data_IF_959111171923
#
_entry.id   IF_959111171923
#
_cell.length_a   1.000
_cell.length_b   1.000
_cell.length_c   1.000
_cell.angle_alpha   90.00
_cell.angle_beta   90.00
_cell.angle_gamma   90.00
#
_symmetry.space_group_name_H-M   'P 1'
#
loop_
_entity.id
_entity.type
_entity.pdbx_description
1 polymer ?
#
# COMPACT_ATOMS: atom_id res chain seq x y z
N UNK A 1 31.62 11.74 35.00
CA UNK A 1 30.42 11.75 34.52
C UNK A 1 29.37 13.00 34.05
N UNK A 2 30.41 12.69 32.80
CA UNK A 2 29.77 14.10 31.62
C UNK A 2 29.43 12.93 30.37
N UNK A 3 28.64 11.83 29.95
CA UNK A 3 28.30 11.31 28.65
C UNK A 3 27.60 10.33 29.28
N UNK A 4 26.18 10.13 30.01
CA UNK A 4 25.00 9.36 29.77
C UNK A 4 23.58 10.14 28.97
N UNK A 5 23.86 11.53 29.08
CA UNK A 5 22.34 11.58 28.43
C UNK A 5 22.09 12.12 26.93
N UNK A 6 22.97 11.69 25.37
CA UNK A 6 23.36 12.30 24.49
C UNK A 6 22.87 10.57 23.89
N UNK A 7 22.41 9.55 24.42
CA UNK A 7 22.06 8.72 23.24
C UNK A 7 20.26 8.11 23.79
N UNK A 8 19.79 8.88 24.60
CA UNK A 8 18.16 8.76 24.49
C UNK A 8 17.39 9.56 23.59
N UNK A 9 18.02 10.63 22.54
CA UNK A 9 17.40 11.24 22.04
C UNK A 9 16.60 11.08 21.21
N UNK A 10 17.74 9.65 20.40
CA UNK A 10 17.81 9.07 19.13
C UNK A 10 16.70 7.81 18.49
N UNK A 11 15.51 8.28 19.33
CA UNK A 11 14.22 7.25 19.62
C UNK A 11 13.26 7.95 19.27
N UNK A 12 13.22 8.57 18.50
CA UNK A 12 11.38 9.93 19.21
C UNK A 12 11.08 9.45 17.59
N UNK A 13 9.85 8.60 17.77
CA UNK A 13 8.90 8.04 16.80
C UNK A 13 8.44 9.08 15.55
N UNK A 14 8.37 8.54 14.25
CA UNK A 14 8.09 9.97 13.12
C UNK A 14 7.11 10.72 13.51
N UNK A 15 5.73 9.51 14.71
CA UNK A 15 4.43 10.19 15.28
C UNK A 15 4.29 11.85 15.55
N UNK A 16 5.88 12.27 16.01
CA UNK A 16 6.12 13.46 16.53
C UNK A 16 6.41 14.65 15.81
N UNK A 17 7.07 14.15 14.27
CA UNK A 17 7.38 14.87 13.21
C UNK A 17 6.27 15.33 12.44
N UNK A 18 5.49 14.53 11.88
CA UNK A 18 3.96 14.76 11.16
C UNK A 18 3.15 15.02 12.31
N UNK A 19 2.61 15.29 13.58
CA UNK A 19 2.21 15.75 14.59
C UNK A 19 2.69 17.49 14.30
N UNK A 20 3.87 17.46 14.38
CA UNK A 20 4.57 18.92 15.01
C UNK A 20 4.95 19.41 13.42
N UNK A 21 4.87 18.84 12.10
CA UNK A 21 4.44 19.72 11.21
C UNK A 21 2.90 19.94 10.92
N UNK A 22 2.26 19.45 11.35
CA UNK A 22 0.70 19.74 11.44
C UNK A 22 0.71 21.22 12.21
N UNK A 23 1.16 21.04 13.87
CA UNK A 23 0.73 22.13 14.49
C UNK A 23 2.02 23.13 14.38
N UNK A 24 2.97 22.82 13.41
CA UNK A 24 4.00 23.84 13.00
C UNK A 24 3.18 25.02 11.83
N UNK A 25 2.65 23.81 10.91
CA UNK A 25 2.46 24.56 9.99
C UNK A 25 0.73 25.45 10.01
N UNK A 26 0.22 24.86 11.30
CA UNK A 26 -1.04 25.33 12.50
C UNK A 26 -0.53 26.60 12.59
N UNK A 27 0.78 26.61 13.82
CA UNK A 27 1.00 27.59 14.43
C UNK A 27 1.46 29.31 13.54
N UNK A 28 2.14 28.68 12.24
CA UNK A 28 2.52 29.70 11.60
C UNK A 28 1.29 30.29 10.79
N UNK A 29 0.61 29.29 10.39
CA UNK A 29 -1.12 30.13 9.75
C UNK A 29 -1.84 30.97 10.99
N UNK A 30 -1.74 30.41 12.21
CA UNK A 30 -2.34 31.43 13.31
C UNK A 30 -1.41 32.80 13.64
N UNK A 31 -0.27 32.32 13.68
CA UNK A 31 0.54 33.61 14.10
C UNK A 31 0.45 34.91 12.97
N UNK A 32 0.20 34.27 11.18
CA UNK A 32 -0.04 35.22 10.20
C UNK A 32 -1.44 35.78 10.86
N UNK A 33 -2.73 35.66 11.55
CA UNK A 33 -3.70 35.58 11.77
C UNK A 33 -4.24 36.53 12.61
N UNK A 34 -3.36 37.10 13.65
CA UNK A 34 -3.33 37.57 14.92
C UNK A 34 -3.94 38.93 14.54
N UNK A 35 -5.12 39.40 13.67
CA UNK A 35 -6.09 40.03 13.48
C UNK A 35 -7.58 39.55 13.19
N UNK A 36 -8.44 39.30 13.62
CA UNK A 36 -9.48 38.82 13.62
C UNK A 36 -10.00 37.46 13.15
N UNK A 37 -10.66 36.61 14.62
CA UNK A 37 -11.69 36.07 13.92
C UNK A 37 -11.82 35.10 15.61
N UNK A 38 -11.95 35.08 16.21
CA UNK A 38 -12.61 34.69 17.85
C UNK A 38 -13.49 33.25 17.10
N UNK A 39 -14.06 33.56 16.45
CA UNK A 39 -15.22 32.46 16.32
C UNK A 39 -14.75 30.71 15.34
N UNK A 40 -13.49 31.10 14.28
CA UNK A 40 -13.02 30.32 13.81
C UNK A 40 -12.32 29.45 14.38
N UNK A 41 -12.13 29.55 15.96
CA UNK A 41 -11.37 28.39 16.80
C UNK A 41 -12.03 27.62 17.47
N UNK A 42 -13.58 28.11 17.74
CA UNK A 42 -14.72 27.33 18.18
C UNK A 42 -14.61 26.26 17.35
N UNK A 43 -14.55 26.10 15.92
CA UNK A 43 -15.41 25.52 15.06
C UNK A 43 -14.22 24.57 14.71
N UNK A 44 -12.56 24.88 14.29
CA UNK A 44 -11.92 23.67 14.29
C UNK A 44 -11.14 22.87 14.93
N UNK A 45 -11.15 23.23 16.44
CA UNK A 45 -10.66 22.61 17.81
C UNK A 45 -11.62 20.99 17.85
N UNK A 46 -13.04 21.24 17.44
CA UNK A 46 -13.65 19.52 17.85
C UNK A 46 -13.86 19.27 16.24
N UNK A 47 -13.38 19.64 15.26
CA UNK A 47 -13.28 18.82 14.03
C UNK A 47 -12.17 18.10 14.56
N UNK A 48 -10.50 18.68 15.03
CA UNK A 48 -9.46 17.87 15.15
C UNK A 48 -9.51 16.72 16.29
N UNK A 49 -10.17 16.82 17.45
CA UNK A 49 -10.50 16.05 18.55
C UNK A 49 -11.14 15.12 17.93
N UNK A 50 -12.56 15.30 16.86
CA UNK A 50 -13.40 14.52 16.38
C UNK A 50 -12.34 13.50 15.37
N UNK A 51 -11.73 14.46 14.51
CA UNK A 51 -10.73 12.95 14.03
C UNK A 51 -9.71 12.26 14.02
N UNK A 52 -8.74 12.82 15.62
CA UNK A 52 -8.34 12.05 16.51
C UNK A 52 -8.87 11.17 16.83
N UNK A 53 -10.16 11.29 17.54
CA UNK A 53 -11.62 10.17 18.29
C UNK A 53 -11.46 8.85 17.15
N UNK A 54 -12.27 9.59 15.55
CA UNK A 54 -12.05 8.14 14.75
C UNK A 54 -11.31 7.95 14.50
N UNK A 55 -9.67 8.00 14.48
CA UNK A 55 -8.78 7.73 14.04
C UNK A 55 -8.43 6.04 14.72
N UNK A 56 -8.73 6.41 16.17
CA UNK A 56 -8.50 5.42 17.15
C UNK A 56 -10.17 4.48 17.61
N UNK A 57 -10.99 4.91 17.55
CA UNK A 57 -12.40 4.18 17.50
C UNK A 57 -12.02 2.92 16.34
N UNK A 58 -12.35 1.42 17.41
CA UNK A 58 -12.18 0.17 17.18
C UNK A 58 -13.46 0.12 15.84
N UNK A 59 -12.84 -0.43 14.78
CA UNK A 59 -13.85 -1.16 13.64
C UNK A 59 -14.94 -2.25 14.61
N UNK A 60 -16.24 -2.04 13.90
CA UNK A 60 -17.48 -2.93 14.68
C UNK A 60 -17.68 -3.90 13.74
N UNK A 61 -18.01 -5.43 13.95
CA UNK A 61 -18.75 -6.06 13.14
C UNK A 61 -17.55 -7.20 12.76
N UNK A 62 -16.32 -6.78 12.36
CA UNK A 62 -15.70 -7.22 11.47
C UNK A 62 -15.32 -8.42 11.98
N UNK A 63 -15.46 -9.39 10.60
CA UNK A 63 -15.60 -11.42 10.77
C UNK A 63 -14.41 -11.77 10.10
N UNK A 64 -13.66 -10.74 8.69
CA UNK A 64 -12.56 -11.37 7.88
C UNK A 64 -11.77 -9.66 7.43
N UNK A 65 -10.87 -10.15 7.45
CA UNK A 65 -9.64 -9.52 7.64
C UNK A 65 -9.05 -9.46 6.21
N UNK A 66 -8.99 -8.50 5.03
CA UNK A 66 -8.18 -8.79 3.74
C UNK A 66 -7.15 -8.08 3.89
N UNK A 67 -6.02 -8.80 3.00
CA UNK A 67 -4.44 -7.66 2.97
C UNK A 67 -4.03 -7.60 1.61
N UNK A 68 -4.05 -6.50 1.44
CA UNK A 68 -3.54 -6.55 0.00
C UNK A 68 -1.28 -6.67 0.51
N UNK A 69 -0.81 -7.41 -0.53
CA UNK A 69 0.37 -8.20 -0.40
C UNK A 69 1.52 -6.74 -0.60
N UNK A 70 1.35 -6.44 -2.01
CA UNK A 70 2.93 -5.50 -3.06
C UNK A 70 2.67 -4.16 -1.75
N UNK A 71 3.93 -3.90 -1.57
CA UNK A 71 4.11 -2.36 -0.20
C UNK A 71 3.16 -2.40 1.01
N UNK A 72 2.23 -3.92 1.21
CA UNK A 72 1.41 -3.85 2.12
C UNK A 72 2.13 -5.23 3.19
N UNK A 73 2.58 -6.11 2.64
CA UNK A 73 2.94 -7.44 3.25
C UNK A 73 4.63 -7.27 3.11
N UNK A 74 5.25 -7.24 1.95
CA UNK A 74 6.37 -6.82 1.95
C UNK A 74 6.61 -5.57 0.73
N UNK A 75 7.67 -5.22 0.44
CA UNK A 75 8.60 -4.33 -0.41
C UNK A 75 8.41 -4.60 -1.56
N UNK A 76 8.30 -3.63 -2.57
CA UNK A 76 7.66 -4.65 -4.00
C UNK A 76 8.24 -3.09 -4.95
N UNK A 77 7.74 -1.84 -4.92
CA UNK A 77 8.03 -0.40 -5.47
C UNK A 77 9.45 -0.08 -5.92
N UNK A 78 10.34 -0.44 -4.64
CA UNK A 78 11.09 -0.31 -4.56
C UNK A 78 12.32 -0.19 -5.40
N UNK A 79 12.04 -2.26 -5.51
CA UNK A 79 12.52 -3.04 -6.42
C UNK A 79 12.10 -2.59 -8.30
N UNK A 80 11.02 -2.07 -8.60
CA UNK A 80 10.70 -1.65 -9.84
C UNK A 80 11.36 -0.24 -10.20
N UNK A 81 11.68 0.78 -8.98
CA UNK A 81 12.50 1.85 -9.21
C UNK A 81 14.24 1.81 -9.47
N UNK A 82 14.02 0.52 -8.66
CA UNK A 82 15.89 0.62 -8.96
C UNK A 82 15.85 -0.48 -10.34
N UNK A 83 15.00 -1.29 -10.88
CA UNK A 83 15.39 -2.09 -12.21
C UNK A 83 14.97 -0.81 -13.35
N UNK A 84 13.96 -0.17 -13.00
CA UNK A 84 14.11 1.23 -13.96
C UNK A 84 14.84 2.18 -14.30
N UNK A 85 15.88 2.38 -13.18
CA UNK A 85 17.28 3.26 -12.83
C UNK A 85 17.74 2.72 -13.78
N UNK A 86 18.34 1.55 -13.52
CA UNK A 86 19.20 0.82 -14.35
C UNK A 86 18.73 0.27 -16.00
N UNK A 87 17.66 0.60 -16.19
CA UNK A 87 17.11 0.50 -17.46
C UNK A 87 17.23 1.86 -18.04
N UNK A 88 16.96 2.87 -17.60
CA UNK A 88 17.76 4.33 -17.90
C UNK A 88 18.80 4.56 -18.43
N UNK A 89 19.86 3.65 -17.42
CA UNK A 89 21.41 3.44 -17.57
C UNK A 89 21.34 3.09 -19.01
N UNK A 90 21.21 1.80 -18.97
CA UNK A 90 21.46 1.07 -20.57
C UNK A 90 20.98 2.03 -21.90
N UNK A 91 20.13 2.95 -21.38
CA UNK A 91 19.43 3.78 -23.10
C UNK A 91 20.18 4.88 -22.73
N UNK A 92 20.73 5.14 -22.00
CA UNK A 92 21.43 6.72 -21.62
C UNK A 92 21.65 6.95 -23.24
N UNK A 93 22.52 6.44 -23.73
CA UNK A 93 22.52 7.42 -25.46
C UNK A 93 21.24 7.94 -26.34
N UNK A 94 20.37 7.37 -25.84
CA UNK A 94 19.44 7.28 -26.55
C UNK A 94 18.26 8.64 -25.38
N UNK A 95 18.10 9.17 -24.74
CA UNK A 95 17.77 10.79 -23.62
C UNK A 95 17.83 10.45 -22.29
N UNK A 96 17.73 11.77 -21.79
CA UNK A 96 18.13 11.20 -20.30
C UNK A 96 17.05 10.63 -19.88
N UNK A 97 17.40 9.97 -18.41
CA UNK A 97 16.62 9.31 -17.43
C UNK A 97 15.27 9.56 -17.43
N UNK A 98 14.71 10.97 -17.49
CA UNK A 98 13.36 11.56 -17.23
C UNK A 98 12.40 11.59 -18.16
N UNK A 99 13.07 11.05 -19.83
CA UNK A 99 12.56 11.27 -20.86
C UNK A 99 12.21 9.75 -21.07
N UNK A 100 13.06 8.51 -21.13
CA UNK A 100 12.99 7.74 -21.13
C UNK A 100 12.14 6.95 -20.54
N UNK A 101 12.01 7.44 -18.58
CA UNK A 101 11.11 7.31 -17.57
C UNK A 101 9.65 7.26 -18.05
N UNK A 102 9.49 9.03 -18.30
CA UNK A 102 8.31 9.53 -18.94
C UNK A 102 7.58 8.70 -20.29
N UNK A 103 8.69 8.02 -21.40
CA UNK A 103 7.84 7.13 -22.26
C UNK A 103 8.01 6.08 -21.89
N UNK A 104 8.70 5.42 -20.42
CA UNK A 104 8.51 3.77 -20.43
C UNK A 104 6.70 3.98 -19.91
N UNK A 105 6.29 5.26 -18.75
CA UNK A 105 5.09 5.55 -18.36
C UNK A 105 3.87 5.29 -19.35
N UNK A 106 4.44 6.03 -20.29
CA UNK A 106 3.18 6.30 -21.30
C UNK A 106 2.94 4.52 -22.26
N UNK A 107 4.37 4.41 -22.29
CA UNK A 107 4.16 2.49 -22.85
C UNK A 107 3.60 1.65 -21.47
N UNK A 108 3.45 1.46 -20.37
CA UNK A 108 2.83 0.80 -19.71
C UNK A 108 1.44 1.38 -19.07
N UNK A 109 0.97 2.21 -19.58
CA UNK A 109 -0.27 2.83 -19.43
C UNK A 109 -1.09 1.92 -21.12
N UNK A 110 -0.58 2.29 -21.76
CA UNK A 110 -1.08 1.39 -23.21
C UNK A 110 -0.89 -0.07 -23.13
N UNK A 111 -0.02 -0.64 -22.38
CA UNK A 111 -0.17 -1.91 -22.01
C UNK A 111 -1.10 -2.29 -21.37
N UNK A 112 -1.55 -1.69 -20.10
CA UNK A 112 -2.23 -1.99 -18.99
C UNK A 112 -3.40 -2.70 -19.48
N UNK A 113 -4.30 -2.21 -20.13
CA UNK A 113 -5.71 -2.92 -20.46
C UNK A 113 -5.01 -4.42 -21.08
N UNK A 114 -4.14 -4.74 -21.76
CA UNK A 114 -3.50 -5.89 -22.50
C UNK A 114 -3.52 -6.83 -21.80
N UNK A 115 -2.19 -6.47 -20.97
CA UNK A 115 -1.26 -6.83 -20.27
C UNK A 115 -1.74 -7.06 -18.35
N UNK A 116 -2.24 -6.22 -18.04
CA UNK A 116 -2.74 -6.32 -16.88
C UNK A 116 -0.98 -5.75 -15.88
N UNK A 117 -0.94 -6.17 -14.57
CA UNK A 117 -0.16 -5.97 -14.01
C UNK A 117 1.09 -7.06 -13.60
N UNK A 118 2.03 -6.60 -13.18
CA UNK A 118 3.49 -7.28 -12.86
C UNK A 118 4.34 -7.81 -13.45
N UNK A 119 5.49 -8.23 -13.04
CA UNK A 119 6.44 -8.36 -13.81
C UNK A 119 6.72 -8.69 -15.15
N UNK A 120 5.89 -9.35 -15.44
CA UNK A 120 5.77 -9.88 -17.13
C UNK A 120 5.77 -9.06 -17.68
N UNK A 121 4.21 -8.04 -17.46
CA UNK A 121 4.15 -6.65 -18.33
C UNK A 121 4.86 -5.69 -18.27
N UNK A 122 5.53 -5.05 -17.41
CA UNK A 122 6.08 -4.68 -17.01
C UNK A 122 7.56 -4.70 -18.00
N UNK A 123 8.27 -6.38 -18.09
CA UNK A 123 9.19 -6.28 -18.74
C UNK A 123 9.21 -6.44 -20.10
N UNK A 124 7.58 -6.52 -20.83
CA UNK A 124 7.23 -6.37 -22.06
C UNK A 124 7.09 -4.82 -22.40
N UNK A 125 6.79 -3.92 -21.61
CA UNK A 125 6.87 -2.55 -21.64
C UNK A 125 8.33 -2.19 -21.91
N UNK A 126 9.29 -2.68 -20.64
CA UNK A 126 10.53 -1.97 -20.71
C UNK A 126 10.95 -2.58 -22.42
N UNK A 127 10.84 -3.47 -22.91
CA UNK A 127 11.62 -3.70 -24.36
C UNK A 127 10.89 -2.88 -25.11
N UNK A 128 9.19 -3.15 -25.36
CA UNK A 128 9.04 -1.77 -26.19
C UNK A 128 8.98 -0.85 -26.02
N UNK A 129 9.47 0.01 -25.21
CA UNK A 129 9.69 1.05 -24.92
C UNK A 129 11.59 1.31 -25.26
N UNK A 130 12.14 0.13 -25.35
CA UNK A 130 13.39 0.72 -25.58
C UNK A 130 13.64 0.32 -27.10
N UNK A 131 12.78 0.17 -27.96
CA UNK A 131 12.94 -0.30 -29.24
C UNK A 131 12.56 1.38 -29.96
N UNK A 132 11.21 1.76 -29.27
CA UNK A 132 10.64 3.02 -29.16
C UNK A 132 11.41 4.28 -29.43
N UNK A 133 12.20 4.36 -28.09
CA UNK A 133 12.99 5.40 -27.41
C UNK A 133 14.42 5.49 -28.44
N UNK A 134 14.95 4.15 -28.94
CA UNK A 134 16.54 4.03 -29.74
C UNK A 134 15.49 4.52 -31.23
N UNK A 135 14.59 4.39 -31.44
CA UNK A 135 13.89 4.22 -33.17
C UNK A 135 15.00 3.04 -34.04
N UNK A 136 14.79 2.29 -32.99
CA UNK A 136 14.71 0.68 -33.63
C UNK A 136 16.65 0.51 -33.56
N UNK A 137 17.03 1.12 -32.83
CA UNK A 137 18.74 1.13 -32.82
C UNK A 137 19.74 0.84 -31.94
N UNK A 138 18.46 0.01 -30.76
CA UNK A 138 18.95 -0.43 -29.55
C UNK A 138 19.23 -2.04 -30.05
N UNK A 139 20.76 -2.37 -28.93
CA UNK A 139 21.38 -3.39 -29.65
C UNK A 139 21.05 -4.72 -29.35
N UNK A 140 21.17 -6.00 -29.67
CA UNK A 140 20.49 -6.98 -28.91
C UNK A 140 20.81 -7.47 -27.75
N UNK A 141 22.38 -7.26 -27.43
CA UNK A 141 22.48 -7.57 -26.33
C UNK A 141 22.03 -6.60 -25.05
N UNK A 142 21.94 -5.60 -25.43
CA UNK A 142 20.76 -4.59 -24.13
C UNK A 142 19.79 -4.76 -23.99
N UNK A 143 18.68 -5.43 -25.43
CA UNK A 143 17.37 -6.13 -24.82
C UNK A 143 17.66 -7.16 -23.97
N UNK A 144 18.76 -7.98 -24.31
CA UNK A 144 18.62 -9.20 -23.27
C UNK A 144 18.89 -8.73 -21.84
N UNK A 145 19.87 -7.70 -21.84
CA UNK A 145 19.98 -7.34 -20.30
C UNK A 145 18.77 -6.83 -19.75
N UNK A 146 18.16 -5.77 -20.69
CA UNK A 146 16.71 -5.55 -19.90
C UNK A 146 15.52 -6.78 -19.85
N UNK A 147 15.62 -7.43 -20.55
CA UNK A 147 15.34 -8.98 -20.28
C UNK A 147 15.23 -9.14 -19.03
N UNK A 148 16.65 -9.81 -18.72
CA UNK A 148 17.17 -9.89 -16.68
C UNK A 148 16.79 -9.09 -15.77
N UNK A 149 16.80 -7.66 -16.16
CA UNK A 149 16.61 -6.55 -15.53
C UNK A 149 14.79 -6.86 -15.00
N UNK A 150 14.10 -7.39 -15.99
CA UNK A 150 12.68 -7.57 -15.56
C UNK A 150 12.45 -9.25 -15.15
N UNK A 151 13.33 -9.94 -15.32
CA UNK A 151 13.06 -11.26 -14.63
C UNK A 151 13.59 -10.75 -13.34
N UNK A 152 14.69 -10.38 -13.24
CA UNK A 152 15.69 -10.46 -11.64
C UNK A 152 14.03 -10.21 -10.70
N UNK A 153 13.08 -9.09 -11.05
CA UNK A 153 12.07 -9.29 -10.27
C UNK A 153 10.50 -10.22 -9.57
N UNK A 154 11.23 -11.48 -10.33
CA UNK A 154 10.66 -12.59 -10.21
C UNK A 154 11.26 -13.30 -9.33
N UNK A 155 12.15 -12.89 -8.67
CA UNK A 155 12.89 -13.66 -7.86
C UNK A 155 13.10 -12.66 -6.63
N UNK A 156 12.37 -12.03 -6.11
CA UNK A 156 12.40 -10.94 -5.10
C UNK A 156 12.43 -11.99 -3.68
N UNK A 157 12.82 -11.83 -2.79
CA UNK A 157 12.78 -12.43 -1.23
C UNK A 157 11.23 -12.26 -0.89
N UNK A 158 10.42 -11.20 -1.26
CA UNK A 158 9.44 -10.92 -0.71
C UNK A 158 8.92 -11.19 1.28
N UNK A 159 10.16 -10.78 1.40
CA UNK A 159 10.48 -10.58 3.15
C UNK A 159 9.09 -9.83 3.36
N UNK A 160 8.63 -10.24 4.61
CA UNK A 160 7.34 -9.49 5.04
C UNK A 160 8.07 -8.23 6.32
N UNK A 161 8.01 -7.01 6.09
CA UNK A 161 7.75 -6.10 6.32
C UNK A 161 7.72 -5.96 8.30
N UNK A 162 7.81 -4.69 8.59
CA UNK A 162 8.85 -4.95 10.18
C UNK A 162 7.00 -5.04 10.39
N UNK A 163 6.84 -6.19 11.60
CA UNK A 163 5.44 -5.88 12.78
C UNK A 163 4.87 -6.93 12.15
N UNK A 164 4.55 -7.38 10.64
CA UNK A 164 3.76 -7.83 9.76
C UNK A 164 3.61 -9.62 10.01
N UNK A 165 3.99 -10.42 10.10
CA UNK A 165 3.97 -11.97 10.45
C UNK A 165 3.57 -11.83 12.17
N UNK A 166 4.01 -10.98 12.90
CA UNK A 166 3.91 -10.72 14.70
C UNK A 166 2.40 -10.73 14.34
N UNK A 167 2.21 -9.69 13.40
CA UNK A 167 0.46 -9.43 13.89
C UNK A 167 -0.46 -10.10 13.63
N UNK A 168 -0.14 -10.86 11.82
CA UNK A 168 -1.00 -11.27 11.27
C UNK A 168 -1.13 -12.82 12.29
N UNK A 169 -0.19 -13.37 13.15
CA UNK A 169 -0.19 -14.49 13.71
C UNK A 169 -1.03 -14.24 14.86
N UNK A 170 -0.99 -12.92 15.66
CA UNK A 170 -2.20 -12.34 16.67
C UNK A 170 -3.41 -12.06 16.31
N UNK A 171 -3.43 -11.72 14.90
CA UNK A 171 -4.59 -11.50 14.62
C UNK A 171 -5.08 -13.36 14.09
N UNK A 172 -4.82 -14.06 13.81
CA UNK A 172 -5.19 -15.64 13.47
C UNK A 172 -5.87 -16.12 14.76
N UNK A 173 -5.41 -15.91 15.82
CA UNK A 173 -5.63 -16.51 17.22
C UNK A 173 -6.77 -15.94 17.47
N UNK A 174 -6.82 -14.34 17.14
CA UNK A 174 -7.21 -13.72 18.13
C UNK A 174 -8.81 -13.97 18.14
N UNK A 175 -10.04 -14.37 19.24
CA UNK A 175 -11.31 -14.19 19.38
C UNK A 175 -11.94 -12.82 18.90
N UNK A 176 -13.12 -12.81 18.14
CA UNK A 176 -13.24 -11.87 17.88
C UNK A 176 -14.65 -11.56 18.87
N UNK A 177 -14.63 -10.22 19.79
CA UNK A 177 -15.31 -9.83 20.67
C UNK A 177 -16.47 -9.76 20.16
N UNK A 178 -17.41 -9.78 21.27
CA UNK A 178 -18.98 -9.65 20.75
C UNK A 178 -19.62 -10.66 19.87
N UNK A 179 -18.89 -11.68 19.20
CA UNK A 179 -19.62 -11.68 17.63
C UNK A 179 -20.80 -13.19 18.36
N UNK A 180 -21.65 -12.86 19.65
CA UNK A 180 -22.34 -13.81 20.16
C UNK A 180 -22.23 -15.62 20.30
N UNK A 181 -20.35 -16.17 19.96
CA UNK A 181 -20.06 -16.98 19.87
C UNK A 181 -18.59 -17.05 20.46
N UNK A 182 -17.97 -16.95 21.61
CA UNK A 182 -16.77 -16.95 22.30
C UNK A 182 -15.74 -17.28 21.34
N UNK A 183 -16.01 -18.66 20.89
CA UNK A 183 -15.08 -19.50 19.54
C UNK A 183 -14.88 -19.27 18.16
N UNK A 184 -15.30 -17.74 17.63
CA UNK A 184 -15.33 -17.24 16.38
C UNK A 184 -13.61 -16.73 16.22
N UNK A 185 -13.36 -17.18 15.03
CA UNK A 185 -11.75 -16.19 15.06
C UNK A 185 -12.33 -15.41 13.49
N UNK A 186 -10.95 -14.93 13.46
CA UNK A 186 -11.01 -13.84 12.37
C UNK A 186 -11.03 -14.91 11.06
N UNK A 187 -11.61 -14.42 10.28
CA UNK A 187 -10.95 -15.45 8.46
C UNK A 187 -10.13 -14.15 7.97
N UNK A 188 -8.96 -14.77 7.71
CA UNK A 188 -7.69 -13.86 7.15
C UNK A 188 -7.91 -14.27 5.27
N UNK A 189 -7.77 -13.24 4.94
CA UNK A 189 -7.26 -13.18 3.25
C UNK A 189 -5.91 -12.30 2.76
N UNK A 190 -5.34 -13.13 1.97
CA UNK A 190 -4.51 -12.40 0.60
C UNK A 190 -5.48 -11.47 -0.22
N UNK A 191 -5.86 -10.48 -0.97
CA UNK A 191 -6.42 -9.90 -1.85
C UNK A 191 -5.49 -8.75 -2.82
N UNK A 192 -5.08 -9.74 -3.57
CA UNK A 192 -4.08 -8.71 -4.20
C UNK A 192 -4.23 -8.53 -5.88
N UNK A 193 -3.54 -7.62 -7.14
CA UNK A 193 -3.29 -7.78 -7.79
C UNK A 193 -2.19 -8.37 -8.45
N UNK A 194 -2.03 -8.65 -9.72
CA UNK A 194 -0.75 -9.42 -10.66
C UNK A 194 -1.16 -10.61 -10.98
N UNK A 195 -0.12 -10.79 -11.82
CA UNK A 195 0.06 -12.43 -12.38
C UNK A 195 -0.06 -13.59 -11.31
N UNK A 196 -0.84 -14.49 -11.77
CA UNK A 196 -1.20 -14.88 -10.41
C UNK A 196 -0.04 -15.97 -10.06
N UNK A 197 1.15 -16.44 -10.87
CA UNK A 197 2.33 -17.58 -10.71
C UNK A 197 2.94 -16.60 -9.67
N UNK A 198 3.34 -14.96 -9.97
CA UNK A 198 4.08 -14.81 -9.52
C UNK A 198 3.97 -13.95 -7.96
N UNK A 199 2.44 -13.73 -7.75
CA UNK A 199 1.95 -13.76 -6.61
C UNK A 199 1.77 -14.77 -5.82
N UNK A 200 1.69 -15.89 -6.29
CA UNK A 200 2.19 -17.21 -5.00
C UNK A 200 3.35 -17.39 -4.68
N UNK A 201 4.13 -17.23 -5.58
CA UNK A 201 5.87 -17.71 -5.46
C UNK A 201 6.21 -16.49 -4.73
N UNK A 202 5.67 -15.45 -4.41
CA UNK A 202 6.04 -14.16 -3.02
C UNK A 202 5.26 -14.89 -2.36
N UNK A 203 4.17 -14.99 -1.55
CA UNK A 203 3.50 -15.38 -0.73
C UNK A 203 3.97 -16.74 -0.35
N UNK A 204 4.54 -17.94 -1.13
CA UNK A 204 5.31 -18.65 -0.66
C UNK A 204 6.40 -18.90 -0.12
N UNK A 205 7.15 -17.71 -0.52
CA UNK A 205 8.29 -17.14 -0.10
C UNK A 205 8.27 -16.12 1.10
N UNK A 206 7.22 -15.77 1.18
CA UNK A 206 7.30 -14.96 2.76
C UNK A 206 7.18 -15.74 3.56
N UNK A 207 6.61 -16.96 3.68
CA UNK A 207 6.37 -17.90 4.42
C UNK A 207 4.68 -17.33 5.55
N UNK A 208 3.81 -16.57 4.67
CA UNK A 208 2.91 -15.82 5.51
C UNK A 208 1.36 -16.36 5.31
N UNK A 209 1.77 -17.67 3.98
CA UNK A 209 0.67 -18.63 3.41
C UNK A 209 0.05 -19.22 4.20
N UNK A 210 0.73 -19.96 5.35
CA UNK A 210 0.22 -20.52 6.79
C UNK A 210 -0.87 -19.92 7.55
N UNK A 211 -0.95 -18.58 7.12
CA UNK A 211 -2.05 -17.47 8.46
C UNK A 211 -3.16 -17.69 7.21
N UNK A 212 -3.01 -17.41 6.07
CA UNK A 212 -4.83 -16.95 5.17
C UNK A 212 -5.20 -17.87 4.81
N UNK A 213 -7.14 -18.16 5.37
CA UNK A 213 -7.41 -19.03 4.84
C UNK A 213 -8.04 -18.94 3.63
N UNK A 214 -8.29 -17.87 2.51
CA UNK A 214 -8.19 -17.23 1.33
C UNK A 214 -7.28 -16.68 0.79
N UNK A 215 -6.62 -17.02 -0.24
CA UNK A 215 -5.88 -16.05 -1.35
C UNK A 215 -6.55 -15.93 -2.85
N UNK A 216 -6.98 -14.52 -2.70
CA UNK A 216 -7.71 -14.19 -4.06
C UNK A 216 -6.76 -13.20 -4.81
N UNK A 217 -6.35 -13.71 -6.13
CA UNK A 217 -4.89 -13.26 -6.95
C UNK A 217 -6.10 -12.80 -7.92
N UNK A 218 -6.54 -11.40 -8.14
CA UNK A 218 -7.38 -10.73 -9.41
C UNK A 218 -6.48 -9.77 -10.55
N UNK A 219 -7.22 -9.57 -11.57
CA UNK A 219 -6.57 -8.54 -12.48
C UNK A 219 -6.77 -6.90 -12.04
N UNK A 220 -7.57 -7.06 -11.31
CA UNK A 220 -8.40 -5.69 -10.57
C UNK A 220 -9.19 -6.20 -9.38
N UNK A 221 -8.86 -4.70 -8.51
CA UNK A 221 -9.64 -4.49 -6.94
C UNK A 221 -10.72 -3.89 -7.41
N UNK A 222 -11.80 -4.15 -8.13
CA UNK A 222 -12.93 -3.86 -8.55
C UNK A 222 -13.80 -4.13 -7.11
N UNK A 223 -14.99 -2.75 -7.56
CA UNK A 223 -16.15 -3.41 -6.46
C UNK A 223 -17.05 -4.83 -6.23
N UNK A 224 -16.92 -5.19 -7.30
CA UNK A 224 -17.40 -6.51 -8.14
C UNK A 224 -16.54 -7.87 -7.39
N UNK A 225 -15.28 -7.34 -7.75
CA UNK A 225 -14.13 -8.25 -6.75
C UNK A 225 -14.07 -8.82 -5.49
N UNK A 226 -14.34 -7.40 -4.87
CA UNK A 226 -14.78 -7.49 -3.73
C UNK A 226 -15.64 -7.80 -2.86
N UNK A 227 -16.64 -7.65 -3.88
CA UNK A 227 -18.23 -8.72 -3.89
C UNK A 227 -18.10 -10.00 -3.73
N UNK A 228 -17.14 -10.54 -4.54
CA UNK A 228 -17.25 -12.07 -5.05
C UNK A 228 -15.73 -12.50 -3.70
N UNK A 229 -15.04 -11.88 -3.43
CA UNK A 229 -13.95 -12.20 -1.74
C UNK A 229 -14.96 -11.95 -0.35
N UNK A 230 -15.67 -11.46 -0.85
CA UNK A 230 -16.85 -11.53 0.82
C UNK A 230 -17.62 -12.48 0.47
N UNK A 231 -18.09 -13.14 -0.36
CA UNK A 231 -18.63 -14.60 -1.08
C UNK A 231 -17.61 -15.42 -0.61
N UNK A 232 -16.86 -15.63 -0.82
CA UNK A 232 -15.49 -16.66 -0.89
C UNK A 232 -14.95 -16.51 0.89
N UNK A 233 -15.31 -15.42 0.94
CA UNK A 233 -15.00 -15.65 2.88
C UNK A 233 -16.27 -16.15 3.63
N UNK A 234 -17.71 -16.07 2.84
CA UNK A 234 -18.95 -16.16 3.66
C UNK A 234 -19.26 -14.95 4.75
N UNK A 235 -18.79 -13.73 4.39
CA UNK A 235 -19.13 -12.63 5.06
C UNK A 235 -20.33 -11.74 4.27
N UNK A 236 -20.58 -10.16 4.66
CA UNK A 236 -21.38 -9.47 4.27
C UNK A 236 -19.85 -8.20 4.35
N UNK A 237 -20.39 -7.66 3.21
CA UNK A 237 -19.46 -6.15 2.92
C UNK A 237 -19.21 -5.51 3.94
N UNK A 238 -20.09 -5.17 4.84
CA UNK A 238 -19.76 -4.72 6.69
C UNK A 238 -19.38 -5.36 7.58
N UNK A 239 -19.01 -6.66 7.33
CA UNK A 239 -18.29 -7.37 8.38
C UNK A 239 -16.62 -7.99 7.77
N UNK A 240 -16.32 -7.18 6.20
CA UNK A 240 -15.34 -7.05 6.05
C UNK A 240 -14.27 -6.01 5.98
N UNK A 241 -12.87 -6.07 6.40
CA UNK A 241 -11.92 -4.68 6.23
C UNK A 241 -11.17 -5.06 5.22
N UNK A 242 -10.67 -4.21 5.02
CA UNK A 242 -9.65 -4.39 3.86
C UNK A 242 -7.94 -3.29 4.01
N UNK A 243 -7.09 -4.11 4.24
CA UNK A 243 -5.93 -3.41 4.98
C UNK A 243 -4.96 -3.21 3.75
N UNK A 244 -4.26 -2.26 3.23
CA UNK A 244 -3.74 -1.80 2.17
C UNK A 244 -2.89 -0.34 1.91
N UNK A 245 -1.97 -0.43 1.16
CA UNK A 245 -1.28 0.88 0.82
C UNK A 245 -1.91 1.95 -0.09
N UNK A 246 -2.84 1.36 -1.36
CA UNK A 246 -3.27 1.85 -2.36
C UNK A 246 -4.51 2.47 -2.05
N UNK A 247 -4.46 3.87 -1.72
CA UNK A 247 -5.59 4.46 -1.70
C UNK A 247 -6.79 4.22 -2.77
N UNK A 248 -6.45 4.07 -4.22
CA UNK A 248 -7.31 3.76 -5.44
C UNK A 248 -7.69 2.23 -5.73
N UNK A 249 -6.84 1.25 -5.05
CA UNK A 249 -6.96 0.08 -5.07
C UNK A 249 -8.05 -0.95 -3.84
N UNK A 250 -7.37 -0.33 -2.77
CA UNK A 250 -7.28 -0.82 -1.85
C UNK A 250 -8.70 -0.21 -0.73
N UNK A 251 -8.60 1.08 -0.46
CA UNK A 251 -9.25 1.67 0.63
C UNK A 251 -10.38 2.56 -0.15
N UNK A 252 -10.83 2.76 -1.35
CA UNK A 252 -11.93 3.65 -2.35
C UNK A 252 -12.54 2.63 -2.70
N UNK A 253 -12.52 1.05 -3.34
CA UNK A 253 -13.68 0.39 -3.48
C UNK A 253 -13.51 -0.77 -2.70
N UNK A 254 -13.11 -0.77 -1.55
CA UNK A 254 -13.73 -1.17 -0.33
C UNK A 254 -14.96 -0.34 0.25
N UNK A 255 -14.50 0.65 0.29
CA UNK A 255 -15.58 1.71 0.92
C UNK A 255 -17.13 1.86 -0.05
N UNK A 256 -16.77 1.79 -1.03
CA UNK A 256 -17.85 1.83 -1.64
C UNK A 256 -18.74 0.61 -1.81
N UNK A 257 -18.41 -0.39 -1.49
CA UNK A 257 -19.24 -1.60 -1.08
C UNK A 257 -19.38 -2.01 -0.01
N UNK A 258 -19.28 -0.46 1.35
CA UNK A 258 -19.82 -0.65 2.51
C UNK A 258 -18.67 -1.41 3.43
N UNK A 259 -17.62 -2.38 3.16
CA UNK A 259 -16.54 -2.75 4.20
C UNK A 259 -15.88 -1.40 4.45
N UNK A 260 -15.47 -1.99 5.31
CA UNK A 260 -14.64 -0.73 6.64
C UNK A 260 -12.99 -1.07 5.81
N UNK A 261 -11.82 0.28 5.76
CA UNK A 261 -10.90 0.06 5.51
C UNK A 261 -9.89 0.56 6.35
N UNK A 262 -8.11 -0.31 6.24
CA UNK A 262 -6.96 -0.05 6.99
C UNK A 262 -6.00 0.68 6.22
N UNK A 263 -5.97 2.02 5.95
CA UNK A 263 -4.64 2.40 5.19
C UNK A 263 -3.44 2.45 5.86
N UNK A 264 -2.78 1.99 5.38
CA UNK A 264 -1.70 1.63 5.62
C UNK A 264 -0.01 2.23 4.68
N UNK A 265 -0.10 3.68 4.08
CA UNK A 265 0.65 4.09 3.43
C UNK A 265 2.24 3.60 3.32
N UNK A 266 2.72 2.92 2.12
CA UNK A 266 3.89 2.88 1.78
C UNK A 266 4.82 3.91 1.57
N UNK A 267 5.95 4.47 1.42
CA UNK A 267 6.85 5.39 1.77
C UNK A 267 7.05 5.78 0.17
N UNK A 268 6.66 5.39 -1.29
CA UNK A 268 6.31 5.31 -1.95
C UNK A 268 5.69 5.07 -3.06
N UNK A 269 4.60 5.32 -3.76
CA UNK A 269 3.13 5.00 -4.36
C UNK A 269 3.51 5.37 -5.90
N UNK A 270 3.19 4.01 -7.06
CA UNK A 270 3.56 3.63 -8.21
C UNK A 270 2.54 5.32 -8.76
N UNK A 271 2.88 5.33 -9.97
CA UNK A 271 2.43 6.81 -10.47
C UNK A 271 0.81 6.13 -10.86
N UNK A 272 0.62 4.69 -11.14
CA UNK A 272 -0.67 4.39 -11.60
C UNK A 272 -1.51 4.50 -10.39
N UNK A 273 -0.90 4.57 -9.18
CA UNK A 273 -1.91 3.98 -7.72
C UNK A 273 -2.41 5.80 -6.93
N UNK A 274 -2.02 6.71 -7.80
CA UNK A 274 -1.69 7.71 -7.40
C UNK A 274 -3.47 8.48 -7.24
N UNK A 275 -4.33 8.58 -6.36
CA UNK A 275 -5.61 9.57 -6.30
C UNK A 275 -5.33 10.46 -5.38
N UNK A 276 -6.88 11.35 -5.67
CA UNK A 276 -7.29 11.63 -4.16
C UNK A 276 -8.10 11.06 -3.16
N UNK A 277 -7.27 11.76 -1.70
CA UNK A 277 -7.47 10.58 -0.68
C UNK A 277 -8.99 11.53 0.02
N UNK A 278 -9.60 10.88 0.70
CA UNK A 278 -10.89 11.42 1.30
C UNK A 278 -10.97 10.41 2.23
N UNK A 279 -11.80 11.65 3.37
CA UNK A 279 -12.47 11.01 4.85
C UNK A 279 -13.66 10.01 5.02
N UNK A 280 -13.23 9.55 5.60
CA UNK A 280 -14.83 7.97 5.64
C UNK A 280 -14.95 7.71 7.36
N UNK A 281 -16.03 7.35 7.61
CA UNK A 281 -16.01 6.92 8.96
C UNK A 281 -16.10 5.47 9.52
N UNK A 282 -15.81 4.48 8.12
CA UNK A 282 -15.55 3.33 8.34
C UNK A 282 -13.79 2.65 7.92
N UNK A 283 -13.01 4.44 7.39
CA UNK A 283 -11.91 4.20 7.33
C UNK A 283 -11.11 4.53 8.14
N UNK A 284 -9.78 3.92 8.67
CA UNK A 284 -8.59 3.84 9.52
C UNK A 284 -7.19 4.15 9.01
N UNK A 285 -6.84 5.36 9.49
CA UNK A 285 -5.04 4.97 8.92
C UNK A 285 -4.19 5.15 10.01
N UNK A 286 -3.33 4.01 9.59
CA UNK A 286 -1.81 3.75 10.39
C UNK A 286 -0.83 4.09 9.75
N UNK A 287 0.23 3.78 10.76
CA UNK A 287 1.60 4.39 10.29
C UNK A 287 2.68 2.92 10.33
N UNK A 288 2.29 1.66 11.22
CA UNK A 288 2.48 0.97 11.53
C UNK A 288 1.51 -0.43 11.45
N UNK A 289 2.15 -1.41 11.11
CA UNK A 289 1.20 -2.43 10.98
C UNK A 289 0.91 -3.23 12.27
N UNK A 290 1.11 -2.96 13.57
CA UNK A 290 1.24 -3.32 14.51
C UNK A 290 -0.27 -2.83 15.00
N UNK A 291 -0.07 -1.36 14.87
CA UNK A 291 -1.38 -0.59 15.03
C UNK A 291 -2.96 -1.33 14.52
N UNK A 292 -3.10 -2.36 13.48
CA UNK A 292 -4.08 -3.08 13.07
C UNK A 292 -4.42 -3.69 14.96
N UNK A 293 -3.86 -4.05 15.70
CA UNK A 293 -4.31 -4.64 16.65
C UNK A 293 -5.06 -3.52 17.57
N UNK A 294 -5.03 -2.33 17.21
CA UNK A 294 -5.81 -1.35 18.18
C UNK A 294 -7.35 -0.77 17.40
N UNK A 295 -6.91 -1.21 16.30
CA UNK A 295 -7.87 -0.82 15.50
C UNK A 295 -9.34 -1.86 15.12
N UNK A 296 -9.08 -2.52 15.06
CA UNK A 296 -9.77 -4.35 15.13
C UNK A 296 -9.87 -4.82 16.82
#
# INVERSE_FOLDING_TARGET
MRNGVFLLLKQIPVIIGSVLLIIGSFCAFLERKKKGDKDNKKQIFPIIIEKKKNMMEKLKHIKAIAFDADDTLWALQNYFEEVEHEYCQLLSEFGSEKEISAALLETESKNMPDLGYGCKAFTISLVENAVKVSHGKVEANVIAQIVDLGKSLLHLDAKPLEGVEKTIACLKDRLIQNAGNASLKYKLAVFTKGELMDQENKLWRSGLQRYFDVVSIVSDKTPEAYRRLCKELEVNPDELVMVGNSFKSDIAPALKIGASAVHIPFHTTWAHEKTEEFEHPKLRRISRFEELLDVL
#
